data_IF_311433039606
#
_entry.id   IF_311433039606
#
_cell.length_a   1.000
_cell.length_b   1.000
_cell.length_c   1.000
_cell.angle_alpha   90.00
_cell.angle_beta   90.00
_cell.angle_gamma   90.00
#
_symmetry.space_group_name_H-M   'P 1'
#
loop_
_entity.id
_entity.type
_entity.pdbx_description
1 polymer ?
#
# COMPACT_ATOMS: atom_id res chain seq x y z
N UNK A 1 11.84 -13.32 37.54
CA UNK A 1 12.07 -12.22 36.92
C UNK A 1 12.37 -12.52 35.52
N UNK A 2 12.77 -14.14 35.16
CA UNK A 2 12.67 -14.69 33.47
C UNK A 2 11.94 -14.77 32.65
N UNK A 3 10.23 -15.16 33.05
CA UNK A 3 9.53 -15.34 32.20
C UNK A 3 8.80 -14.08 31.56
N UNK A 4 8.90 -12.94 32.35
CA UNK A 4 8.70 -11.71 31.19
C UNK A 4 9.27 -11.22 30.25
N UNK A 5 11.04 -11.88 30.46
CA UNK A 5 12.09 -11.84 29.79
C UNK A 5 11.71 -12.69 28.40
N UNK A 6 11.41 -13.92 28.55
CA UNK A 6 10.99 -15.21 27.70
C UNK A 6 10.03 -14.61 26.69
N UNK A 7 9.23 -14.06 27.26
CA UNK A 7 7.78 -13.80 26.66
C UNK A 7 7.96 -12.59 26.11
N UNK A 8 8.56 -11.77 26.17
CA UNK A 8 9.24 -10.73 25.27
C UNK A 8 10.48 -11.13 24.23
N UNK A 9 11.24 -12.01 24.57
CA UNK A 9 11.96 -12.58 23.32
C UNK A 9 11.36 -13.37 22.04
N UNK A 10 10.06 -14.06 22.71
CA UNK A 10 9.04 -14.92 22.14
C UNK A 10 8.45 -13.63 20.90
N UNK A 11 7.61 -12.72 21.63
CA UNK A 11 6.88 -11.98 20.84
C UNK A 11 8.27 -10.84 19.82
N UNK A 12 9.47 -10.81 20.30
CA UNK A 12 10.44 -10.53 19.33
C UNK A 12 10.93 -11.04 17.99
N UNK A 13 10.96 -12.87 18.72
CA UNK A 13 11.01 -13.45 17.38
C UNK A 13 10.15 -13.61 16.23
N UNK A 14 8.64 -13.61 16.99
CA UNK A 14 7.43 -13.51 16.21
C UNK A 14 7.04 -12.19 15.71
N UNK A 15 7.51 -11.07 16.27
CA UNK A 15 7.66 -9.74 15.34
C UNK A 15 9.10 -9.83 13.66
N UNK A 16 8.08 -10.29 13.11
CA UNK A 16 9.25 -9.94 11.93
C UNK A 16 9.51 -9.07 11.66
N UNK A 17 10.72 -8.25 12.26
CA UNK A 17 11.75 -7.18 11.54
C UNK A 17 11.32 -6.67 10.39
N UNK A 18 10.90 -7.51 9.50
CA UNK A 18 10.38 -7.76 7.72
C UNK A 18 8.84 -7.12 8.09
N UNK A 19 8.05 -6.39 8.87
CA UNK A 19 6.77 -6.04 9.05
C UNK A 19 6.69 -4.68 9.00
N UNK A 20 7.85 -3.83 9.84
CA UNK A 20 7.76 -2.63 9.70
C UNK A 20 8.38 -1.99 8.30
N UNK A 21 9.72 -2.22 7.50
CA UNK A 21 10.39 -2.40 6.19
C UNK A 21 8.72 -2.61 5.17
N UNK A 22 8.29 -3.64 5.24
CA UNK A 22 7.13 -3.86 4.48
C UNK A 22 6.01 -2.34 4.27
N UNK A 23 5.64 -2.49 5.48
CA UNK A 23 4.65 -1.38 5.94
C UNK A 23 5.11 0.24 5.29
N UNK A 24 6.46 0.50 5.58
CA UNK A 24 6.94 1.45 5.24
C UNK A 24 7.14 2.29 3.93
N UNK A 25 7.70 0.47 3.00
CA UNK A 25 7.37 0.45 1.38
C UNK A 25 6.46 0.88 0.48
N UNK A 26 4.44 -0.08 1.60
CA UNK A 26 3.40 0.15 0.77
C UNK A 26 3.08 1.99 1.32
N UNK A 27 3.38 2.30 2.47
CA UNK A 27 2.96 3.54 2.66
C UNK A 27 3.76 4.47 1.65
N UNK A 28 4.91 4.51 1.22
CA UNK A 28 5.80 5.20 0.28
C UNK A 28 4.70 5.11 -1.34
N UNK A 29 4.09 3.53 -1.36
CA UNK A 29 4.04 3.93 -2.64
C UNK A 29 2.39 4.27 -2.78
N UNK A 30 1.49 3.79 -2.05
CA UNK A 30 0.41 4.84 -1.33
C UNK A 30 0.50 6.20 -1.66
N UNK A 31 1.43 7.06 -1.09
CA UNK A 31 1.29 8.69 -1.12
C UNK A 31 1.65 8.90 -2.16
N UNK A 32 2.86 7.91 -2.56
CA UNK A 32 3.01 8.58 -4.21
C UNK A 32 2.07 9.03 -5.27
N UNK A 33 1.22 7.18 -5.57
CA UNK A 33 -0.12 6.94 -6.45
C UNK A 33 -1.43 8.32 -5.89
N UNK A 34 -1.27 8.44 -4.56
CA UNK A 34 -2.38 9.16 -3.77
C UNK A 34 -1.83 10.79 -4.96
N UNK A 35 -0.38 11.36 -4.60
CA UNK A 35 0.07 12.38 -4.69
C UNK A 35 -0.32 12.51 -6.45
N UNK A 36 -0.07 11.69 -7.03
CA UNK A 36 -0.26 11.84 -8.70
C UNK A 36 -1.52 11.98 -8.66
N UNK A 37 -2.09 11.25 -8.14
CA UNK A 37 -4.09 11.10 -8.81
C UNK A 37 -4.14 12.86 -8.32
N UNK A 38 -3.68 13.43 -7.33
CA UNK A 38 -4.30 14.72 -6.59
C UNK A 38 -3.59 15.54 -7.87
N UNK A 39 -2.77 15.41 -8.20
CA UNK A 39 -1.94 16.30 -9.51
C UNK A 39 -2.83 16.48 -10.53
N UNK A 40 -3.29 15.31 -11.09
CA UNK A 40 -4.22 14.48 -12.33
C UNK A 40 -5.33 15.58 -12.17
N UNK A 41 -6.06 15.59 -10.62
CA UNK A 41 -7.37 15.88 -10.56
C UNK A 41 -7.01 18.06 -10.88
N UNK A 42 -6.37 18.18 -10.23
CA UNK A 42 -5.83 19.61 -10.33
C UNK A 42 -5.33 19.78 -11.32
N UNK A 43 -4.52 19.28 -12.07
CA UNK A 43 -4.06 19.78 -13.21
C UNK A 43 -4.83 19.82 -14.36
N UNK A 44 -6.10 18.80 -14.10
CA UNK A 44 -6.97 18.83 -15.16
C UNK A 44 -6.76 17.77 -16.51
N UNK A 45 -5.59 17.16 -16.13
CA UNK A 45 -4.88 16.39 -16.78
C UNK A 45 -5.90 15.48 -17.62
N UNK A 46 -6.24 14.86 -18.66
CA UNK A 46 -7.39 14.13 -18.83
C UNK A 46 -6.45 12.30 -19.30
N UNK A 47 -7.23 11.65 -18.84
CA UNK A 47 -6.60 10.19 -18.82
C UNK A 47 -6.30 10.12 -20.62
N UNK A 48 -4.75 9.24 -21.13
CA UNK A 48 -4.32 8.90 -22.45
C UNK A 48 -5.81 7.78 -22.84
N UNK A 49 -5.91 7.98 -24.44
CA UNK A 49 -6.82 6.71 -24.81
C UNK A 49 -6.86 5.47 -24.56
N UNK A 50 -5.18 4.82 -24.01
CA UNK A 50 -4.55 3.62 -23.80
C UNK A 50 -4.73 3.93 -22.55
N UNK A 51 -4.83 4.87 -21.47
CA UNK A 51 -4.88 4.64 -20.25
C UNK A 51 -6.49 4.39 -20.02
N UNK A 52 -7.35 4.92 -20.68
CA UNK A 52 -8.99 5.06 -21.02
C UNK A 52 -9.39 3.37 -21.19
N UNK A 53 -8.76 2.95 -21.84
CA UNK A 53 -9.09 1.54 -22.66
C UNK A 53 -8.30 0.53 -21.22
N UNK A 54 -7.79 0.65 -20.85
CA UNK A 54 -7.00 -0.09 -19.53
C UNK A 54 -7.89 0.01 -18.48
N UNK A 55 -8.86 1.12 -18.18
CA UNK A 55 -9.93 1.31 -17.17
C UNK A 55 -11.23 1.09 -17.62
N UNK A 56 -11.22 0.99 -18.83
CA UNK A 56 -12.47 0.14 -19.28
C UNK A 56 -12.56 -1.44 -19.22
N UNK A 57 -10.82 -2.05 -19.27
CA UNK A 57 -10.98 -3.34 -18.99
C UNK A 57 -10.84 -3.50 -17.49
N UNK A 58 -11.29 -4.62 -17.66
CA UNK A 58 -11.89 -5.61 -16.13
C UNK A 58 -10.43 -5.79 -15.61
N UNK A 59 -9.95 -5.59 -14.11
CA UNK A 59 -9.19 -5.81 -13.45
C UNK A 59 -7.75 -4.84 -13.48
N UNK A 60 -7.47 -4.37 -14.76
CA UNK A 60 -6.72 -3.65 -15.61
C UNK A 60 -6.25 -2.01 -15.23
N UNK A 61 -7.56 -1.78 -14.66
CA UNK A 61 -7.29 0.20 -14.00
C UNK A 61 -6.45 -0.05 -13.52
N UNK A 62 -5.86 -0.50 -12.48
CA UNK A 62 -4.85 -0.71 -11.26
C UNK A 62 -3.31 -0.53 -12.25
N UNK A 63 -3.27 -0.73 -13.66
CA UNK A 63 -1.95 -0.38 -14.10
C UNK A 63 -1.58 1.09 -14.33
N UNK A 64 -2.70 1.95 -14.40
CA UNK A 64 -3.22 3.02 -14.77
C UNK A 64 -2.46 4.31 -13.61
N UNK A 65 -1.32 5.13 -14.12
CA UNK A 65 -0.98 6.24 -13.13
C UNK A 65 -1.86 6.98 -12.65
N UNK A 66 -2.25 7.23 -11.52
CA UNK A 66 -2.89 8.11 -10.96
C UNK A 66 -4.13 7.61 -11.27
N UNK A 67 -4.83 6.80 -11.42
CA UNK A 67 -6.19 6.30 -10.98
C UNK A 67 -6.70 5.60 -10.24
N UNK A 68 -7.97 5.93 -10.01
CA UNK A 68 -8.60 5.37 -8.20
C UNK A 68 -8.77 3.94 -8.41
N UNK A 69 -8.48 2.99 -9.21
CA UNK A 69 -8.33 1.71 -9.07
C UNK A 69 -6.75 1.20 -8.25
N UNK A 70 -5.53 2.22 -8.91
CA UNK A 70 -4.16 2.17 -8.14
C UNK A 70 -4.13 2.56 -6.95
N UNK A 71 -4.90 3.73 -6.85
CA UNK A 71 -4.73 4.30 -5.03
C UNK A 71 -5.60 3.19 -4.26
N UNK A 72 -6.34 2.38 -4.24
CA UNK A 72 -7.63 1.28 -3.67
C UNK A 72 -6.75 0.73 -3.78
N UNK A 73 -5.85 -0.28 -4.28
CA UNK A 73 -5.17 -1.06 -4.18
C UNK A 73 -4.19 -1.01 -3.25
N UNK A 74 -3.56 0.26 -3.48
CA UNK A 74 -1.93 0.09 -2.90
C UNK A 74 -2.42 0.76 -1.61
N UNK A 75 -3.77 1.03 -0.92
CA UNK A 75 -4.22 1.15 -0.13
C UNK A 75 -4.92 -0.28 0.78
N UNK A 76 -5.18 -1.05 0.07
CA UNK A 76 -5.49 -2.39 0.73
C UNK A 76 -3.82 -2.82 0.85
N UNK A 77 -2.85 -3.08 0.32
CA UNK A 77 -1.92 -3.60 0.18
C UNK A 77 -1.04 -2.86 1.72
N UNK A 78 -1.39 -1.52 1.77
CA UNK A 78 -0.99 -1.04 2.89
C UNK A 78 -1.53 -1.33 4.13
N UNK A 79 -2.64 -1.76 4.30
CA UNK A 79 -3.33 -2.31 5.44
C UNK A 79 -3.25 -3.58 5.54
N UNK A 80 -2.84 -4.61 4.18
CA UNK A 80 -2.31 -5.78 4.35
C UNK A 80 -0.85 -5.63 5.47
N UNK A 81 -0.16 -4.51 4.63
CA UNK A 81 1.22 -4.76 5.34
C UNK A 81 1.15 -4.12 7.08
N UNK A 82 0.32 -4.07 7.33
CA UNK A 82 0.08 -3.21 8.65
C UNK A 82 -0.55 -4.41 9.50
N UNK A 83 -1.21 -5.21 8.83
CA UNK A 83 -2.27 -6.16 9.68
C UNK A 83 -0.98 -7.22 9.67
N UNK A 84 -0.22 -7.88 9.46
CA UNK A 84 0.50 -8.59 9.33
C UNK A 84 1.87 -8.18 10.63
N UNK A 85 2.15 -6.75 10.81
CA UNK A 85 2.90 -6.73 11.49
C UNK A 85 2.36 -7.07 13.61
N UNK A 86 0.68 -7.11 13.18
CA UNK A 86 0.01 -6.74 14.67
C UNK A 86 -0.13 -8.33 14.65
N UNK A 87 0.02 -9.04 15.47
CA UNK A 87 -0.46 -10.34 16.16
C UNK A 87 -0.74 -10.07 17.40
N UNK A 88 -2.20 -10.06 17.79
CA UNK A 88 -2.44 -10.22 18.89
C UNK A 88 -2.67 -11.57 19.64
#
# INVERSE_FOLDING_TARGET
MTEAAAAYEAAVKGAQPHAGSSFNRAARATLVTARQRMRRIRDKVPCSTGDKMMLSGQGSGWMVSGSPPRLTRDDSDLVGAYNMGVKF
#
